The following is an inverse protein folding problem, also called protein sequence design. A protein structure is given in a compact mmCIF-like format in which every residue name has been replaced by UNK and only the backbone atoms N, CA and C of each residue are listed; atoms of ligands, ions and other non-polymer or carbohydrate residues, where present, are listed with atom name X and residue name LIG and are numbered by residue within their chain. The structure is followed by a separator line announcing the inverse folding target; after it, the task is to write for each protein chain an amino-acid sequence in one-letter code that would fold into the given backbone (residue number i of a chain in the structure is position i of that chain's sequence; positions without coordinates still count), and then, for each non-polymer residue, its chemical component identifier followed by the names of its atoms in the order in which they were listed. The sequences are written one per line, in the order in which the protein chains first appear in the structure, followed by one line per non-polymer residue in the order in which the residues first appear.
data_IF_492347917346
#
_entry.id   IF_492347917346
#
_cell.length_a   1.000
_cell.length_b   1.000
_cell.length_c   1.000
_cell.angle_alpha   90.00
_cell.angle_beta   90.00
_cell.angle_gamma   90.00
#
_symmetry.space_group_name_H-M   'P 1'
#
loop_
_entity.id
_entity.type
_entity.pdbx_description
1 polymer ?
#
# COMPACT_ATOMS: atom_id res chain seq x y z
N UNK A 1 31.35 -50.19 11.39
CA UNK A 1 29.64 -50.11 11.61
C UNK A 1 29.12 -49.08 12.71
N UNK A 2 28.18 -48.21 12.76
CA UNK A 2 27.55 -47.55 11.41
C UNK A 2 26.50 -46.30 11.63
N UNK A 3 26.77 -45.02 10.61
CA UNK A 3 26.37 -44.05 11.10
C UNK A 3 24.78 -43.87 10.62
N UNK A 4 24.13 -45.38 10.56
CA UNK A 4 23.01 -45.80 10.14
C UNK A 4 22.00 -45.99 11.14
N UNK A 5 21.76 -45.56 12.60
CA UNK A 5 20.84 -45.76 13.46
C UNK A 5 20.62 -44.33 14.06
N UNK A 6 20.24 -43.42 13.11
CA UNK A 6 19.49 -42.19 13.84
C UNK A 6 18.49 -41.70 12.97
N UNK A 7 17.87 -42.10 12.08
CA UNK A 7 17.35 -41.60 10.85
C UNK A 7 16.05 -42.45 10.79
N UNK A 8 15.56 -43.39 11.39
CA UNK A 8 14.07 -44.00 11.33
C UNK A 8 13.40 -43.72 12.38
N UNK A 9 12.54 -42.77 12.65
CA UNK A 9 11.35 -42.59 13.65
C UNK A 9 10.87 -41.27 13.45
N UNK A 10 9.12 -41.24 13.32
CA UNK A 10 8.30 -40.61 13.67
C UNK A 10 8.11 -39.84 11.98
N UNK A 11 7.14 -40.13 11.07
CA UNK A 11 6.33 -39.81 10.01
C UNK A 11 4.73 -39.50 11.72
N UNK A 12 5.12 -37.82 11.17
CA UNK A 12 4.15 -37.58 11.90
C UNK A 12 3.17 -36.19 10.66
N UNK A 13 2.47 -36.59 10.09
CA UNK A 13 2.12 -35.40 9.57
C UNK A 13 0.90 -35.08 10.13
N UNK A 14 1.49 -33.67 10.58
CA UNK A 14 0.43 -32.91 11.31
C UNK A 14 0.26 -31.58 10.54
N UNK A 15 -1.07 -31.57 9.58
CA UNK A 15 -1.76 -30.53 8.69
C UNK A 15 -0.78 -28.99 9.27
N UNK A 16 -0.43 -28.48 8.36
CA UNK A 16 -0.37 -27.24 8.25
C UNK A 16 -2.04 -26.42 7.92
N UNK A 17 -2.40 -25.61 8.97
CA UNK A 17 -3.66 -25.14 7.89
C UNK A 17 -2.82 -24.34 7.01
N UNK A 18 -2.12 -24.00 5.72
CA UNK A 18 -2.30 -23.32 4.76
C UNK A 18 -3.76 -21.97 4.94
N UNK A 19 -3.47 -21.70 6.20
CA UNK A 19 -4.60 -20.27 5.92
C UNK A 19 -4.45 -19.40 4.60
N UNK A 20 -4.88 -19.83 3.60
CA UNK A 20 -5.36 -19.55 2.45
C UNK A 20 -5.42 -17.69 2.88
N UNK A 21 -4.66 -16.17 2.91
CA UNK A 21 -5.16 -15.15 2.73
C UNK A 21 -5.58 -15.31 1.39
N UNK A 22 -6.70 -15.95 0.94
CA UNK A 22 -7.08 -14.98 -0.07
C UNK A 22 -8.10 -14.36 0.17
N UNK A 23 -7.54 -12.84 0.62
CA UNK A 23 -8.50 -11.66 -0.09
C UNK A 23 -8.09 -11.05 -0.62
N UNK A 24 -7.92 -11.53 -2.00
CA UNK A 24 -8.27 -10.77 -3.09
C UNK A 24 -9.51 -10.33 -2.87
N UNK A 25 -9.43 -8.67 -2.12
CA UNK A 25 -10.91 -8.00 -2.12
C UNK A 25 -11.04 -7.75 -3.38
N UNK A 26 -12.40 -7.81 -4.00
CA UNK A 26 -13.03 -7.57 -5.57
C UNK A 26 -12.49 -6.04 -5.54
N UNK A 27 -13.41 -5.75 -6.75
CA UNK A 27 -12.93 -3.98 -6.99
C UNK A 27 -14.64 -3.53 -6.38
N UNK A 28 -14.59 -3.13 -5.62
CA UNK A 28 -15.28 -2.09 -4.54
C UNK A 28 -15.08 -1.38 -5.44
N UNK A 29 -16.29 -0.21 -6.17
CA UNK A 29 -16.77 0.86 -6.59
C UNK A 29 -15.45 1.78 -5.77
N UNK A 30 -14.36 2.26 -6.73
CA UNK A 30 -12.86 2.63 -6.21
C UNK A 30 -13.34 3.55 -5.18
N UNK A 31 -13.49 3.73 -4.13
CA UNK A 31 -13.92 4.64 -2.50
C UNK A 31 -12.60 5.23 -2.65
N UNK A 32 -12.70 6.71 -1.79
CA UNK A 32 -11.79 7.68 -1.62
C UNK A 32 -10.58 6.58 -0.32
N UNK A 33 -9.67 6.90 -0.39
CA UNK A 33 -8.45 6.16 -0.18
C UNK A 33 -8.44 7.00 1.78
N UNK A 34 -8.61 5.78 2.26
CA UNK A 34 -8.85 6.37 3.77
C UNK A 34 -7.10 6.39 4.54
N UNK A 35 -6.92 6.78 5.23
CA UNK A 35 -5.15 7.20 6.24
C UNK A 35 -4.78 5.63 6.39
N UNK A 36 -5.87 4.82 7.04
CA UNK A 36 -5.79 3.97 7.80
C UNK A 36 -5.71 2.89 7.47
N UNK A 37 -5.94 2.65 5.91
CA UNK A 37 -5.71 1.88 4.59
C UNK A 37 -4.53 1.16 4.58
N UNK A 38 -4.36 0.19 4.79
CA UNK A 38 -2.47 -0.56 4.90
C UNK A 38 -2.22 -0.30 4.00
N UNK A 39 -2.12 -0.27 2.74
CA UNK A 39 -1.53 0.68 1.69
C UNK A 39 -1.34 2.50 1.94
N UNK A 40 -2.26 3.11 2.04
CA UNK A 40 -1.87 4.53 2.44
C UNK A 40 -1.05 4.56 3.82
N UNK A 41 -1.29 3.96 5.02
CA UNK A 41 -0.03 3.71 5.87
C UNK A 41 1.24 3.62 5.50
N UNK A 42 1.20 2.35 4.85
CA UNK A 42 2.86 1.91 4.20
C UNK A 42 3.34 2.72 3.13
N UNK A 43 2.64 4.02 2.63
CA UNK A 43 2.96 4.98 2.04
C UNK A 43 3.30 6.83 2.37
N UNK A 44 2.63 6.62 4.24
CA UNK A 44 2.21 7.47 5.00
C UNK A 44 1.52 8.69 4.45
N UNK A 45 0.65 8.23 3.63
CA UNK A 45 -0.79 9.20 2.98
C UNK A 45 -1.18 9.75 3.74
N UNK A 46 -1.86 11.49 3.84
CA UNK A 46 -2.22 12.32 4.22
C UNK A 46 -3.42 12.95 3.46
N UNK A 47 -4.41 13.01 3.68
CA UNK A 47 -5.49 13.84 3.17
C UNK A 47 -5.09 15.53 2.93
N UNK A 48 -4.22 16.01 4.32
CA UNK A 48 -4.20 17.61 3.79
C UNK A 48 -2.13 17.19 4.32
N UNK A 49 -2.14 17.61 2.59
CA UNK A 49 -0.37 17.89 3.31
C UNK A 49 0.32 18.78 4.57
N UNK A 50 0.36 19.54 4.60
CA UNK A 50 0.86 19.86 5.94
C UNK A 50 0.50 19.37 7.21
N UNK A 51 -0.05 17.92 7.60
CA UNK A 51 0.29 16.98 8.10
C UNK A 51 1.44 16.13 7.55
N UNK A 52 2.08 15.76 6.27
CA UNK A 52 3.12 15.57 5.95
C UNK A 52 4.35 16.47 6.36
N UNK A 53 4.20 17.68 7.07
CA UNK A 53 5.70 18.45 7.45
C UNK A 53 6.55 17.54 8.77
N UNK A 54 5.99 16.37 9.28
CA UNK A 54 6.95 15.47 9.97
C UNK A 54 7.41 15.12 9.14
N UNK A 55 7.67 14.66 8.01
CA UNK A 55 7.92 13.78 7.12
C UNK A 55 9.55 14.13 6.19
N UNK A 56 10.28 13.60 6.54
CA UNK A 56 11.90 13.95 6.02
C UNK A 56 11.48 13.89 4.16
N UNK A 57 10.55 12.68 3.84
CA UNK A 57 10.57 12.96 2.28
C UNK A 57 9.46 14.52 1.50
N UNK A 58 8.93 14.80 3.14
CA UNK A 58 7.92 16.25 1.83
C UNK A 58 8.50 17.16 1.98
N UNK A 59 8.12 18.08 0.75
CA UNK A 59 8.73 18.97 0.57
C UNK A 59 7.32 20.29 0.67
N UNK A 60 7.47 21.32 1.24
CA UNK A 60 6.50 22.22 0.99
C UNK A 60 5.59 22.68 -0.46
N UNK A 61 4.44 22.54 -0.81
CA UNK A 61 3.76 22.60 -2.06
C UNK A 61 3.63 20.80 -2.59
N UNK A 62 4.52 20.02 -2.43
CA UNK A 62 4.21 18.91 -2.89
C UNK A 62 2.49 17.92 -2.31
N UNK A 63 1.82 18.08 -3.66
CA UNK A 63 0.52 17.55 -3.30
C UNK A 63 -0.11 16.41 -4.66
N UNK A 64 -1.19 15.86 -4.20
CA UNK A 64 -1.48 15.18 -4.71
C UNK A 64 -1.70 15.84 -6.16
N UNK A 65 -2.90 17.08 -6.22
CA UNK A 65 -2.94 17.74 -7.89
C UNK A 65 -1.50 17.98 -8.30
N UNK A 66 -0.38 18.02 -8.15
CA UNK A 66 0.71 18.42 -8.84
C UNK A 66 1.53 16.84 -8.90
N UNK A 67 1.04 15.67 -8.38
CA UNK A 67 2.03 14.44 -8.38
C UNK A 67 1.64 13.74 -9.89
N UNK A 68 2.62 13.17 -10.57
CA UNK A 68 2.57 12.62 -11.32
C UNK A 68 1.85 11.78 -11.84
N UNK A 69 1.20 10.75 -10.57
CA UNK A 69 0.02 9.80 -10.25
C UNK A 69 -1.17 9.96 -10.26
N UNK A 70 -1.58 11.37 -10.32
CA UNK A 70 -2.84 12.11 -9.91
C UNK A 70 -3.50 11.75 -11.71
N UNK A 71 -4.86 11.28 -11.25
CA UNK A 71 -5.75 11.39 -12.20
C UNK A 71 -7.11 12.58 -12.30
N UNK A 72 -6.87 13.53 -12.21
CA UNK A 72 -7.93 14.25 -12.00
C UNK A 72 -9.11 13.73 -13.02
N UNK A 73 -8.95 13.78 -14.25
CA UNK A 73 -10.13 13.08 -15.05
C UNK A 73 -10.90 12.03 -14.49
N UNK A 74 -10.71 11.32 -13.52
CA UNK A 74 -10.81 10.32 -13.32
C UNK A 74 -11.33 10.58 -11.82
N UNK A 75 -12.00 11.21 -11.52
CA UNK A 75 -12.68 11.51 -9.73
C UNK A 75 -11.73 11.54 -8.90
N UNK A 76 -10.57 12.32 -9.20
CA UNK A 76 -9.27 12.74 -8.54
C UNK A 76 -8.59 11.50 -7.85
N UNK A 77 -8.45 10.40 -9.13
CA UNK A 77 -7.68 9.10 -8.80
C UNK A 77 -6.34 9.16 -8.65
N UNK A 78 -5.91 7.90 -7.96
CA UNK A 78 -4.34 8.08 -7.71
C UNK A 78 -3.97 6.48 -8.14
N UNK A 79 -2.90 6.35 -9.42
CA UNK A 79 -2.87 5.21 -10.38
C UNK A 79 -1.99 4.32 -8.90
N UNK A 80 -1.02 4.43 -8.16
CA UNK A 80 -0.66 4.04 -6.88
C UNK A 80 -2.07 3.32 -5.65
N UNK A 81 -3.11 4.10 -5.80
CA UNK A 81 -4.27 3.64 -5.13
C UNK A 81 -5.37 2.86 -5.79
N UNK A 82 -4.88 1.87 -7.01
CA UNK A 82 -5.48 1.06 -8.06
C UNK A 82 -6.52 1.99 -8.53
N UNK A 83 -6.22 3.40 -8.88
CA UNK A 83 -7.05 4.47 -9.31
C UNK A 83 -8.65 4.85 -8.04
N UNK A 84 -7.94 4.15 -6.90
CA UNK A 84 -9.13 5.27 -5.88
C UNK A 84 -8.79 6.76 -5.33
N UNK A 85 -10.03 7.03 -5.61
CA UNK A 85 -10.06 8.84 -5.13
C UNK A 85 -8.73 9.23 -3.82
N UNK A 86 -8.15 10.38 -4.16
CA UNK A 86 -7.20 10.60 -3.28
C UNK A 86 -7.72 12.43 -3.09
N UNK A 87 -7.34 12.73 -1.75
CA UNK A 87 -7.63 14.92 -1.50
C UNK A 87 -6.91 15.42 -2.43
N UNK A 88 -7.45 16.42 -3.31
CA UNK A 88 -6.03 17.01 -3.88
C UNK A 88 -4.92 17.70 -3.20
N UNK A 89 -5.55 18.05 -2.00
CA UNK A 89 -4.52 18.63 -1.27
C UNK A 89 -3.67 17.68 0.10
N UNK A 90 -4.15 16.40 -0.42
CA UNK A 90 -3.24 15.36 0.38
C UNK A 90 -1.63 14.78 -0.42
N UNK A 91 -1.00 14.41 0.34
CA UNK A 91 -0.08 13.79 -0.10
C UNK A 91 0.08 12.31 0.14
N UNK A 92 1.54 11.61 -0.20
CA UNK A 92 2.25 10.24 0.47
C UNK A 92 3.63 10.57 -0.33
N UNK A 93 4.43 9.38 0.73
CA UNK A 93 6.13 9.47 0.39
C UNK A 93 6.21 9.15 -0.97
N UNK A 94 5.28 8.47 -2.10
CA UNK A 94 5.87 8.25 -3.21
C UNK A 94 5.21 9.58 -4.27
N UNK A 95 5.24 10.69 -3.47
CA UNK A 95 4.91 11.60 -4.20
C UNK A 95 6.35 12.08 -4.96
N UNK A 96 5.82 12.42 -6.69
CA UNK A 96 6.61 12.77 -7.79
C UNK A 96 5.98 13.65 -8.40
N UNK A 97 6.68 14.59 -8.47
CA UNK A 97 6.43 16.22 -9.46
C UNK A 97 6.02 15.29 -10.67
N UNK A 98 4.97 16.44 -10.99
CA UNK A 98 4.44 15.74 -12.86
C UNK A 98 5.79 16.25 -13.84
N UNK A 99 5.90 15.64 -14.71
CA UNK A 99 6.71 16.25 -15.40
C UNK A 99 6.31 17.17 -16.71
N UNK A 100 6.94 18.09 -17.03
CA UNK A 100 6.44 19.21 -17.82
C UNK A 100 6.54 19.43 -19.46
#
# INVERSE_FOLDING_TARGET
MDRRKFMQLGLACSLIPLVAMDTVAEPAAAGEVQEDDPQAKALNYVKNASEAKGNPKYKEGEICKNCMFFEASKNNGCTLFAGRSVEEGGWCTAWVAKPK
#
